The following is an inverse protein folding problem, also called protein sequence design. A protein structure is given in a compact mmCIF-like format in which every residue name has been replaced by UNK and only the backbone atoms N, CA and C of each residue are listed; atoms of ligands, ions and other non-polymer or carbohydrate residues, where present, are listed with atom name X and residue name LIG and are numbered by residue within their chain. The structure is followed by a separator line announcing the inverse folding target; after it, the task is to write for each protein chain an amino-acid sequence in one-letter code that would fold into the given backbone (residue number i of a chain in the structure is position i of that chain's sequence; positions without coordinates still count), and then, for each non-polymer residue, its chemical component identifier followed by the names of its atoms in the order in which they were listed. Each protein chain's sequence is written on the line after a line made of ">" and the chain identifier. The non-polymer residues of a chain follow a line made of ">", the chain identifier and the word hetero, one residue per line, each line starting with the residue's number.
data_IF_650681798854
#
_entry.id   IF_650681798854
#
_cell.length_a   1.000
_cell.length_b   1.000
_cell.length_c   1.000
_cell.angle_alpha   90.00
_cell.angle_beta   90.00
_cell.angle_gamma   90.00
#
_symmetry.space_group_name_H-M   'P 1'
#
loop_
_entity.id
_entity.type
_entity.pdbx_description
1 polymer ?
#
# COMPACT_ATOMS: atom_id res chain seq x y z
N UNK A 1 -18.57 15.71 -4.09
CA UNK A 1 -18.33 14.68 -4.09
C UNK A 1 -20.09 13.91 -3.21
N UNK A 2 -20.71 13.37 -4.51
CA UNK A 2 -22.06 13.15 -3.79
C UNK A 2 -21.97 11.38 -3.06
N UNK A 3 -22.36 11.30 -1.91
CA UNK A 3 -22.47 10.26 -0.87
C UNK A 3 -23.42 9.30 -2.12
N UNK A 4 -24.26 9.62 -2.85
CA UNK A 4 -25.31 8.56 -3.83
C UNK A 4 -23.88 7.58 -4.26
N UNK A 5 -23.28 8.23 -5.08
CA UNK A 5 -21.96 8.13 -6.50
C UNK A 5 -21.04 6.88 -5.61
N UNK A 6 -20.67 7.38 -4.32
CA UNK A 6 -19.81 6.33 -3.69
C UNK A 6 -20.46 4.68 -3.54
N UNK A 7 -21.54 5.15 -2.87
CA UNK A 7 -22.64 3.72 -2.41
C UNK A 7 -22.98 3.08 -4.31
N UNK A 8 -23.22 3.69 -5.25
CA UNK A 8 -23.61 3.11 -6.50
C UNK A 8 -22.02 2.21 -7.23
N UNK A 9 -21.03 3.18 -6.82
CA UNK A 9 -20.06 2.15 -7.33
C UNK A 9 -19.42 1.82 -6.55
N UNK A 10 -19.43 1.71 -4.85
CA UNK A 10 -19.17 0.66 -4.57
C UNK A 10 -20.12 -0.74 -4.18
N UNK A 11 -21.34 -0.76 -4.74
CA UNK A 11 -22.24 -1.66 -5.15
C UNK A 11 -22.15 -2.34 -6.71
N UNK A 12 -21.66 -1.89 -7.51
CA UNK A 12 -21.03 -2.32 -8.75
C UNK A 12 -20.00 -2.97 -8.92
N UNK A 13 -18.85 -2.58 -8.03
CA UNK A 13 -17.62 -3.09 -7.66
C UNK A 13 -17.67 -4.21 -6.85
N UNK A 14 -18.69 -4.35 -5.42
CA UNK A 14 -19.45 -5.97 -4.95
C UNK A 14 -19.69 -6.36 -5.71
N UNK A 15 -21.16 -6.58 -6.97
CA UNK A 15 -21.65 -7.32 -7.50
C UNK A 15 -20.32 -8.50 -8.67
N UNK A 16 -19.34 -7.07 -9.35
CA UNK A 16 -18.07 -7.95 -9.69
C UNK A 16 -17.31 -8.84 -9.13
N UNK A 17 -17.31 -8.21 -7.97
CA UNK A 17 -16.60 -9.42 -6.71
C UNK A 17 -17.26 -10.82 -6.54
N UNK A 18 -18.65 -10.56 -6.28
CA UNK A 18 -19.32 -11.86 -6.17
C UNK A 18 -19.54 -12.31 -7.30
N UNK A 19 -19.59 -12.24 -8.34
CA UNK A 19 -20.18 -12.73 -9.94
C UNK A 19 -18.63 -12.63 -10.11
N UNK A 20 -17.58 -14.08 -10.18
CA UNK A 20 -16.07 -14.16 -10.95
C UNK A 20 -16.52 -14.25 -12.75
N UNK A 21 -17.86 -14.11 -12.96
CA UNK A 21 -17.71 -14.28 -14.42
C UNK A 21 -18.42 -13.00 -15.00
N UNK A 22 -18.90 -11.84 -13.95
CA UNK A 22 -18.81 -11.02 -14.61
C UNK A 22 -17.71 -9.88 -15.29
N UNK A 23 -18.15 -9.39 -16.84
CA UNK A 23 -16.74 -8.19 -17.24
C UNK A 23 -17.24 -6.87 -17.11
N UNK A 24 -16.16 -5.88 -16.66
CA UNK A 24 -15.99 -4.77 -16.42
C UNK A 24 -15.08 -3.62 -17.45
N UNK A 25 -14.96 -2.66 -17.45
CA UNK A 25 -13.70 -1.91 -17.93
C UNK A 25 -13.63 -0.60 -16.96
N UNK A 26 -12.33 -0.74 -16.61
CA UNK A 26 -11.88 0.12 -15.64
C UNK A 26 -11.52 1.39 -16.34
N UNK A 27 -12.11 2.65 -15.99
CA UNK A 27 -12.09 3.83 -16.35
C UNK A 27 -11.13 4.61 -16.00
N UNK A 28 -10.21 5.50 -16.38
CA UNK A 28 -9.23 6.88 -15.82
C UNK A 28 -9.57 7.22 -14.28
N UNK A 29 -10.81 7.35 -13.88
CA UNK A 29 -11.02 7.80 -13.02
C UNK A 29 -11.18 6.37 -11.58
N UNK A 30 -10.43 5.37 -12.52
CA UNK A 30 -10.62 4.04 -11.11
C UNK A 30 -12.42 3.32 -11.08
N UNK A 31 -13.06 3.74 -11.93
CA UNK A 31 -14.25 3.24 -11.85
C UNK A 31 -14.19 2.05 -12.49
N UNK A 32 -14.79 1.34 -12.15
CA UNK A 32 -15.62 0.23 -12.86
C UNK A 32 -17.01 0.24 -13.61
N UNK A 33 -16.60 0.10 -14.98
CA UNK A 33 -18.02 0.16 -15.66
C UNK A 33 -18.82 -0.98 -16.11
N UNK A 34 -19.36 -2.12 -15.62
CA UNK A 34 -20.10 -3.25 -15.97
C UNK A 34 -19.98 -3.34 -17.68
N UNK A 35 -20.09 -4.17 -17.93
CA UNK A 35 -20.32 -4.67 -19.45
C UNK A 35 -21.06 -5.74 -20.01
N UNK A 36 -20.42 -6.81 -19.02
CA UNK A 36 -21.18 -8.13 -19.69
C UNK A 36 -21.67 -8.57 -18.30
N UNK A 37 -22.49 -9.33 -17.84
CA UNK A 37 -23.45 -10.00 -16.28
C UNK A 37 -22.33 -11.06 -16.47
N UNK A 38 -22.03 -11.92 -17.43
CA UNK A 38 -21.58 -13.41 -17.01
C UNK A 38 -21.37 -13.66 -18.95
N UNK A 39 -20.53 -14.66 -19.06
CA UNK A 39 -19.35 -15.09 -20.08
C UNK A 39 -20.66 -15.61 -21.04
N UNK A 40 -22.02 -15.11 -21.27
CA UNK A 40 -22.56 -15.67 -22.19
C UNK A 40 -22.56 -14.96 -23.82
N UNK A 41 -22.79 -15.48 -24.49
CA UNK A 41 -22.52 -15.07 -25.98
C UNK A 41 -23.24 -13.70 -26.30
N UNK A 42 -22.76 -12.66 -26.46
CA UNK A 42 -23.57 -11.37 -25.99
C UNK A 42 -22.33 -10.28 -27.06
N UNK A 43 -23.16 -8.80 -27.16
CA UNK A 43 -22.28 -7.63 -28.36
C UNK A 43 -22.62 -6.52 -27.35
N UNK A 44 -21.88 -5.54 -27.10
CA UNK A 44 -21.87 -4.46 -26.78
C UNK A 44 -21.06 -3.29 -27.76
N UNK A 45 -21.97 -2.11 -27.67
CA UNK A 45 -20.99 -1.23 -28.36
C UNK A 45 -21.22 -0.16 -27.64
N UNK A 46 -19.77 0.78 -27.64
CA UNK A 46 -19.69 2.29 -26.67
C UNK A 46 -19.04 3.35 -26.86
N UNK A 47 -18.74 4.34 -27.20
CA UNK A 47 -18.29 5.38 -27.52
C UNK A 47 -17.24 5.88 -25.96
N UNK A 48 -15.82 6.03 -26.39
CA UNK A 48 -15.09 6.46 -25.21
C UNK A 48 -14.58 7.89 -25.35
N UNK A 49 -13.90 8.59 -24.88
CA UNK A 49 -12.93 9.68 -24.87
C UNK A 49 -12.14 9.60 -23.82
N UNK A 50 -10.73 10.40 -24.17
CA UNK A 50 -9.49 11.21 -23.45
C UNK A 50 -9.90 11.88 -22.07
N UNK A 51 -9.30 11.51 -21.20
CA UNK A 51 -10.02 12.28 -19.82
C UNK A 51 -8.62 13.17 -19.70
N UNK A 52 -7.44 13.51 -20.38
CA UNK A 52 -6.48 14.71 -20.71
C UNK A 52 -6.51 15.24 -21.58
N UNK A 53 -6.24 16.80 -21.90
CA UNK A 53 -5.75 17.69 -23.35
C UNK A 53 -4.75 16.43 -23.67
N UNK A 54 -4.52 16.76 -24.97
CA UNK A 54 -3.35 16.37 -26.17
C UNK A 54 -2.80 14.83 -25.87
N UNK A 55 -3.88 14.07 -25.10
CA UNK A 55 -3.73 12.64 -24.79
C UNK A 55 -3.52 11.69 -26.09
N UNK A 56 -2.21 11.01 -26.49
CA UNK A 56 -1.88 10.24 -27.90
C UNK A 56 -2.11 8.99 -27.58
N UNK A 57 -2.32 8.60 -26.71
CA UNK A 57 -2.53 6.91 -26.43
C UNK A 57 -3.60 6.70 -24.84
N UNK A 58 -4.55 5.79 -25.24
CA UNK A 58 -5.40 5.30 -24.38
C UNK A 58 -5.68 3.42 -24.08
N UNK A 59 -5.37 3.45 -22.86
CA UNK A 59 -5.25 2.06 -22.13
C UNK A 59 -6.52 1.74 -21.32
N UNK A 60 -7.41 0.59 -22.80
CA UNK A 60 -9.05 0.29 -22.03
C UNK A 60 -8.67 -0.89 -21.29
N UNK A 61 -8.86 -1.08 -20.11
CA UNK A 61 -8.39 -2.22 -18.87
C UNK A 61 -9.60 -3.06 -19.30
N UNK A 62 -9.67 -4.10 -19.64
CA UNK A 62 -10.89 -5.16 -18.71
C UNK A 62 -10.32 -6.38 -17.67
N UNK A 63 -11.89 -6.15 -16.87
CA UNK A 63 -12.01 -6.59 -15.76
C UNK A 63 -12.91 -7.92 -15.56
N UNK A 64 -12.68 -8.95 -15.18
CA UNK A 64 -13.43 -10.41 -14.96
C UNK A 64 -13.81 -10.53 -13.35
N UNK A 65 -15.02 -10.91 -12.71
CA UNK A 65 -15.00 -10.83 -11.49
C UNK A 65 -14.00 -10.24 -10.22
N UNK A 66 -13.79 -9.09 -11.03
CA UNK A 66 -12.67 -8.19 -9.91
C UNK A 66 -11.28 -8.53 -9.69
N UNK A 67 -10.95 -9.14 -10.81
CA UNK A 67 -9.68 -9.77 -11.59
C UNK A 67 -9.43 -8.52 -13.03
N UNK A 68 -7.62 -8.72 -13.00
CA UNK A 68 -7.54 -8.27 -14.36
C UNK A 68 -7.36 -9.23 -15.70
N UNK A 69 -8.26 -8.64 -16.63
CA UNK A 69 -8.09 -9.97 -17.96
C UNK A 69 -7.72 -9.54 -18.79
N UNK A 70 -7.55 -8.33 -19.66
CA UNK A 70 -6.67 -7.76 -20.23
C UNK A 70 -6.49 -6.51 -20.47
N UNK A 71 -5.77 -5.75 -20.88
CA UNK A 71 -5.59 -4.99 -21.66
C UNK A 71 -5.29 -3.95 -23.41
N UNK A 72 -6.04 -3.51 -24.25
CA UNK A 72 -6.27 -3.27 -25.26
C UNK A 72 -5.60 -1.24 -25.33
N UNK A 73 -4.17 -1.52 -25.97
CA UNK A 73 -3.47 -0.01 -26.07
C UNK A 73 -3.75 0.45 -27.38
N UNK A 74 -4.19 1.77 -27.56
CA UNK A 74 -4.60 2.31 -28.51
C UNK A 74 -3.80 3.85 -28.52
N UNK A 75 -2.47 3.83 -29.36
CA UNK A 75 -1.45 4.55 -29.88
C UNK A 75 -2.02 5.94 -30.89
N UNK A 76 -1.04 6.82 -30.63
CA UNK A 76 -1.44 8.03 -32.28
C UNK A 76 -2.29 8.38 -31.98
N UNK A 77 -3.14 8.88 -31.56
CA UNK A 77 -4.18 9.41 -31.23
C UNK A 77 -4.28 10.82 -31.49
N UNK A 78 -5.03 11.38 -32.44
CA UNK A 78 -4.96 12.61 -32.38
C UNK A 78 -5.25 13.90 -31.35
N UNK A 79 -3.70 14.71 -31.51
CA UNK A 79 -3.88 15.64 -30.10
C UNK A 79 -5.18 16.51 -29.88
N UNK A 80 -6.23 16.26 -29.20
CA UNK A 80 -7.43 17.00 -28.57
C UNK A 80 -7.35 17.48 -27.42
N UNK A 81 -8.56 18.69 -27.07
CA UNK A 81 -8.88 18.78 -26.16
C UNK A 81 -9.21 17.67 -25.17
N UNK A 82 -9.27 17.53 -23.88
CA UNK A 82 -9.95 16.44 -23.49
C UNK A 82 -11.78 16.09 -23.50
N UNK A 83 -12.14 14.69 -24.21
CA UNK A 83 -13.45 14.67 -23.88
C UNK A 83 -13.80 14.94 -25.77
N UNK A 84 -12.59 15.25 -26.49
CA UNK A 84 -13.35 15.60 -27.61
C UNK A 84 -12.74 14.32 -28.92
N UNK A 85 -12.03 13.17 -28.56
CA UNK A 85 -11.58 12.08 -29.30
C UNK A 85 -12.59 11.40 -28.94
N UNK A 86 -12.84 10.93 -30.38
CA UNK A 86 -14.52 9.95 -30.65
C UNK A 86 -13.63 8.41 -30.60
N UNK A 87 -13.73 7.23 -29.75
CA UNK A 87 -12.99 6.15 -29.75
C UNK A 87 -14.13 5.27 -29.43
N UNK A 88 -14.50 4.65 -30.56
CA UNK A 88 -15.34 3.19 -30.98
C UNK A 88 -15.06 2.44 -30.15
N UNK A 89 -15.51 1.58 -29.36
CA UNK A 89 -15.28 0.34 -28.87
C UNK A 89 -16.22 -0.31 -29.19
N UNK A 90 -15.88 -1.38 -29.57
CA UNK A 90 -17.13 -2.81 -30.19
C UNK A 90 -16.15 -3.96 -29.28
N UNK A 91 -17.38 -4.55 -28.51
CA UNK A 91 -17.09 -5.70 -27.70
C UNK A 91 -18.04 -7.11 -28.07
N UNK A 92 -17.54 -8.43 -28.00
CA UNK A 92 -18.40 -9.33 -28.45
C UNK A 92 -17.71 -10.31 -27.48
N UNK A 93 -18.67 -11.22 -26.67
CA UNK A 93 -18.01 -12.38 -26.01
C UNK A 93 -19.04 -13.87 -27.32
N UNK A 94 -18.03 -14.23 -27.58
CA UNK A 94 -18.83 -15.27 -28.53
C UNK A 94 -18.96 -16.60 -28.02
N UNK A 95 -19.32 -17.53 -28.66
CA UNK A 95 -20.23 -18.95 -28.42
C UNK A 95 -19.09 -20.05 -27.66
N UNK A 96 -17.32 -19.70 -28.04
CA UNK A 96 -16.60 -20.62 -27.34
C UNK A 96 -16.16 -19.80 -26.22
N UNK A 97 -16.24 -19.10 -25.75
CA UNK A 97 -16.22 -18.30 -24.80
C UNK A 97 -14.54 -17.25 -24.52
N UNK A 98 -14.65 -16.55 -25.94
CA UNK A 98 -13.60 -15.55 -25.89
C UNK A 98 -14.52 -14.20 -26.09
N UNK A 99 -13.59 -13.13 -25.62
CA UNK A 99 -13.69 -11.70 -25.39
C UNK A 99 -12.68 -11.58 -26.86
N UNK A 100 -13.92 -10.46 -27.96
CA UNK A 100 -13.39 -9.94 -29.09
C UNK A 100 -13.83 -8.44 -28.57
N UNK A 101 -12.80 -7.68 -28.63
CA UNK A 101 -12.28 -6.26 -28.51
C UNK A 101 -12.00 -5.62 -29.33
N UNK A 102 -12.41 -4.60 -30.17
CA UNK A 102 -12.38 -3.49 -31.20
C UNK A 102 -12.13 -2.28 -30.41
N UNK A 103 -11.27 -1.88 -30.22
CA UNK A 103 -11.16 -0.11 -30.39
C UNK A 103 -10.99 0.77 -31.49
N UNK A 104 -11.58 2.04 -32.29
CA UNK A 104 -11.47 2.31 -33.31
C UNK A 104 -11.26 4.05 -33.16
N UNK A 105 -10.33 4.76 -33.23
CA UNK A 105 -10.82 6.24 -33.21
C UNK A 105 -10.94 6.91 -34.50
N UNK A 106 -11.87 7.58 -34.31
CA UNK A 106 -12.78 8.33 -35.55
C UNK A 106 -11.68 9.63 -36.41
N UNK A 107 -11.01 10.56 -35.23
CA UNK A 107 -10.07 11.07 -36.02
C UNK A 107 -9.29 10.54 -37.08
N UNK A 108 -8.27 9.70 -36.42
CA UNK A 108 -7.47 8.66 -37.14
C UNK A 108 -7.68 7.80 -38.28
N UNK A 109 -8.97 6.98 -37.64
CA UNK A 109 -9.08 5.79 -38.23
C UNK A 109 -8.25 4.81 -37.68
N UNK A 110 -7.23 5.31 -36.80
CA UNK A 110 -6.25 3.80 -36.00
C UNK A 110 -7.19 2.91 -34.99
N UNK A 111 -6.51 1.84 -35.07
CA UNK A 111 -7.22 1.05 -34.72
C UNK A 111 -7.07 -0.13 -34.29
N UNK A 112 -7.12 -1.18 -33.18
CA UNK A 112 -6.54 -1.97 -32.23
C UNK A 112 -7.60 -3.07 -31.66
N UNK A 113 -7.36 -4.32 -31.56
CA UNK A 113 -8.29 -5.56 -31.61
C UNK A 113 -7.44 -6.61 -30.96
N UNK A 114 -7.92 -6.51 -29.42
CA UNK A 114 -7.36 -8.08 -28.53
C UNK A 114 -8.60 -9.31 -28.61
N UNK A 115 -7.99 -10.48 -28.82
CA UNK A 115 -9.19 -11.36 -28.45
C UNK A 115 -7.88 -12.45 -27.49
N UNK A 116 -9.05 -13.29 -26.24
CA UNK A 116 -8.95 -13.34 -25.35
C UNK A 116 -9.76 -14.27 -24.53
N UNK A 117 -9.29 -15.77 -24.61
CA UNK A 117 -10.10 -16.52 -24.13
C UNK A 117 -10.82 -16.33 -22.34
N UNK A 118 -12.10 -16.32 -22.19
CA UNK A 118 -12.85 -16.28 -20.76
C UNK A 118 -12.39 -17.60 -19.92
N UNK A 119 -11.81 -18.46 -19.79
CA UNK A 119 -11.48 -19.33 -19.41
C UNK A 119 -12.50 -19.84 -17.94
N UNK A 120 -12.60 -21.05 -17.72
CA UNK A 120 -13.26 -21.06 -16.50
C UNK A 120 -12.78 -20.60 -15.37
N UNK A 121 -12.94 -19.72 -14.24
CA UNK A 121 -12.98 -19.23 -12.93
C UNK A 121 -11.28 -20.00 -12.50
N UNK A 122 -10.40 -19.60 -11.91
CA UNK A 122 -9.19 -19.65 -11.65
C UNK A 122 -8.93 -20.76 -10.15
N UNK A 123 -10.28 -21.10 -9.77
CA UNK A 123 -10.65 -21.67 -9.30
C UNK A 123 -10.69 -23.36 -9.23
N UNK A 124 -10.98 -23.65 -10.92
CA UNK A 124 -10.75 -25.22 -10.44
C UNK A 124 -9.55 -25.81 -11.13
N UNK A 125 -8.60 -24.95 -11.12
CA UNK A 125 -7.26 -25.58 -11.36
C UNK A 125 -5.99 -24.92 -11.02
N UNK A 126 -5.88 -24.94 -9.58
CA UNK A 126 -4.65 -24.62 -8.69
C UNK A 126 -3.40 -24.09 -9.59
N UNK A 127 -3.10 -24.50 -10.64
CA UNK A 127 -1.54 -25.05 -10.86
C UNK A 127 -1.84 -24.35 -13.06
N UNK A 128 -2.94 -23.51 -13.50
CA UNK A 128 -3.18 -22.79 -14.42
C UNK A 128 -2.50 -21.73 -14.50
N UNK A 129 -1.19 -21.51 -14.82
CA UNK A 129 -0.34 -20.31 -15.20
C UNK A 129 -1.20 -19.51 -16.42
N UNK A 130 -2.07 -18.47 -16.49
CA UNK A 130 -2.34 -18.21 -17.06
C UNK A 130 -1.82 -17.22 -18.23
N UNK A 131 -1.24 -17.24 -19.81
CA UNK A 131 -0.83 -16.98 -20.65
C UNK A 131 -0.76 -15.30 -20.42
N UNK A 132 -1.64 -14.55 -19.88
CA UNK A 132 -1.51 -13.59 -19.72
C UNK A 132 -0.45 -12.85 -18.43
N UNK A 133 0.48 -14.55 -17.68
CA UNK A 133 1.02 -13.32 -16.77
C UNK A 133 3.13 -13.37 -17.52
N UNK A 134 2.94 -13.25 -18.46
CA UNK A 134 4.24 -13.05 -19.76
C UNK A 134 3.57 -11.73 -20.42
N UNK A 135 2.79 -10.96 -20.34
CA UNK A 135 2.42 -9.29 -20.55
C UNK A 135 2.09 -8.52 -18.71
N UNK A 136 1.76 -9.34 -18.00
CA UNK A 136 1.92 -8.80 -16.90
C UNK A 136 3.12 -8.12 -16.23
N UNK A 137 4.28 -8.57 -16.72
CA UNK A 137 5.71 -7.78 -16.59
C UNK A 137 5.68 -6.30 -16.76
N UNK A 138 4.96 -6.26 -18.24
CA UNK A 138 4.96 -4.85 -18.58
C UNK A 138 4.10 -3.73 -17.39
N UNK A 139 2.86 -3.82 -16.89
CA UNK A 139 2.01 -3.26 -16.35
C UNK A 139 2.58 -3.66 -14.75
N UNK A 140 3.11 -3.90 -14.45
CA UNK A 140 3.93 -4.21 -13.06
C UNK A 140 4.77 -2.89 -12.52
N UNK A 141 5.16 -2.50 -13.74
CA UNK A 141 7.19 -1.75 -14.02
C UNK A 141 6.52 -0.22 -13.85
N UNK A 142 5.17 0.03 -14.48
CA UNK A 142 4.99 1.29 -14.70
C UNK A 142 3.55 2.03 -13.48
N UNK A 143 4.39 2.75 -12.41
CA UNK A 143 3.48 2.75 -11.34
C UNK A 143 3.17 2.15 -10.22
N UNK A 144 3.83 2.40 -8.91
CA UNK A 144 3.83 3.45 -7.99
C UNK A 144 5.26 3.65 -6.99
N UNK A 145 5.79 5.10 -6.87
CA UNK A 145 6.69 4.85 -6.08
C UNK A 145 5.95 4.10 -4.82
N UNK A 146 7.02 3.29 -4.30
CA UNK A 146 6.46 2.46 -2.88
C UNK A 146 6.26 3.59 -2.05
N UNK A 147 5.24 3.73 -1.38
CA UNK A 147 4.55 4.70 0.04
C UNK A 147 5.42 4.43 0.55
N UNK A 148 7.03 5.14 0.74
CA UNK A 148 7.47 4.93 1.93
C UNK A 148 6.87 4.80 3.26
N UNK A 149 6.38 3.70 3.82
CA UNK A 149 6.00 3.34 4.61
C UNK A 149 7.02 3.55 5.94
N UNK A 150 7.27 4.37 6.28
CA UNK A 150 8.00 5.10 7.56
C UNK A 150 7.22 4.41 8.55
N UNK A 151 7.62 2.94 8.44
CA UNK A 151 7.20 2.55 9.67
C UNK A 151 8.24 3.26 10.99
N UNK A 152 7.14 3.73 11.86
CA UNK A 152 7.97 4.30 13.20
C UNK A 152 8.56 3.37 13.91
N UNK A 153 9.76 3.35 13.52
CA UNK A 153 11.17 2.23 14.06
C UNK A 153 10.98 3.20 15.25
N UNK A 154 10.75 2.62 16.51
CA UNK A 154 11.01 2.83 17.92
C UNK A 154 12.51 3.54 17.90
N UNK A 155 13.13 4.05 16.96
CA UNK A 155 14.75 4.46 17.09
C UNK A 155 15.13 5.37 17.34
N UNK A 156 14.84 6.09 18.25
CA UNK A 156 15.25 7.24 19.28
C UNK A 156 16.02 6.33 20.71
N UNK A 157 15.28 5.49 20.97
CA UNK A 157 15.44 4.87 22.21
C UNK A 157 16.98 4.18 22.98
N UNK A 158 17.68 3.60 21.36
CA UNK A 158 18.91 3.00 21.42
C UNK A 158 19.72 3.76 21.22
N UNK A 159 19.95 4.87 20.84
CA UNK A 159 20.47 6.48 21.05
C UNK A 159 20.51 7.14 21.84
N UNK A 160 19.66 7.13 22.25
CA UNK A 160 19.68 8.04 24.05
C UNK A 160 20.32 6.85 25.53
N UNK A 161 20.04 5.34 25.13
CA UNK A 161 21.04 4.67 26.01
C UNK A 161 21.90 4.23 25.17
N UNK A 162 22.76 4.63 24.63
CA UNK A 162 24.51 4.34 24.28
C UNK A 162 24.88 5.88 24.44
N UNK A 163 24.15 7.33 24.53
CA UNK A 163 24.83 7.97 24.86
C UNK A 163 24.69 8.28 26.49
N UNK A 164 23.72 7.73 27.08
CA UNK A 164 23.41 7.21 28.94
C UNK A 164 25.10 6.58 29.00
N UNK A 165 24.90 5.11 28.42
CA UNK A 165 25.75 4.23 29.18
C UNK A 165 27.48 5.52 28.51
N UNK A 166 27.71 5.82 27.43
CA UNK A 166 28.62 6.38 27.11
C UNK A 166 29.01 7.57 28.48
N UNK A 167 27.83 8.11 28.88
CA UNK A 167 28.20 9.34 29.91
C UNK A 167 28.72 8.80 31.09
N UNK A 168 27.74 7.85 31.51
CA UNK A 168 28.21 7.38 32.73
C UNK A 168 29.75 6.13 32.54
N UNK A 169 30.19 5.46 31.66
CA UNK A 169 31.54 5.25 31.61
C UNK A 169 32.65 6.19 31.64
N UNK A 170 32.14 7.56 30.65
CA UNK A 170 33.45 8.68 31.04
C UNK A 170 33.27 9.77 32.55
N UNK A 171 32.16 9.49 32.90
CA UNK A 171 32.21 10.20 34.62
C UNK A 171 33.15 9.05 35.43
N UNK A 172 32.72 7.59 35.06
CA UNK A 172 33.82 6.60 35.99
C UNK A 172 34.80 6.74 35.76
N UNK A 173 35.43 7.20 34.61
CA UNK A 173 36.86 6.92 34.29
C UNK A 173 37.26 8.32 34.62
N UNK A 174 36.65 9.15 34.55
CA UNK A 174 36.87 11.08 34.51
C UNK A 174 36.79 10.60 36.48
N UNK A 175 36.24 9.96 37.07
CA UNK A 175 36.32 9.95 38.22
C UNK A 175 37.38 8.98 39.18
N UNK A 176 37.72 8.13 38.24
CA UNK A 176 38.77 7.08 38.85
C UNK A 176 40.11 7.85 38.72
N UNK A 177 40.16 8.67 37.74
CA UNK A 177 41.56 9.20 37.11
C UNK A 177 41.87 10.70 37.77
N UNK A 178 40.84 11.34 38.39
CA UNK A 178 41.30 12.80 38.62
C UNK A 178 40.92 12.91 40.32
N UNK A 179 40.93 12.08 41.01
CA UNK A 179 41.05 12.42 42.21
C UNK A 179 42.32 12.02 42.56
N UNK A 180 42.99 13.04 43.30
CA UNK A 180 43.93 12.74 44.40
C UNK A 180 43.53 12.52 45.54
N UNK A 181 44.12 11.49 45.67
CA UNK A 181 44.56 11.26 47.28
C UNK A 181 44.46 12.47 47.79
N UNK A 182 43.09 12.29 48.82
CA UNK A 182 43.47 13.53 49.53
C UNK A 182 43.93 12.75 51.46
N UNK A 183 45.38 13.39 52.05
CA UNK A 183 46.01 12.82 53.01
C UNK A 183 45.27 13.07 53.94
N UNK A 184 45.75 11.92 54.86
CA UNK A 184 43.99 11.44 55.99
C UNK A 184 44.40 12.40 57.08
N UNK A 185 43.64 13.37 57.87
CA UNK A 185 43.44 14.18 59.05
C UNK A 185 43.15 13.01 59.79
N UNK A 186 44.33 13.44 60.88
CA UNK A 186 44.46 12.99 61.98
C UNK A 186 43.35 12.96 63.02
N UNK A 187 43.00 11.21 63.73
CA UNK A 187 41.57 11.76 64.45
C UNK A 187 41.79 12.91 65.92
N UNK A 188 40.38 13.47 65.51
CA UNK A 188 40.75 14.46 66.92
C UNK A 188 39.88 13.80 67.76
N UNK A 189 40.83 14.07 68.96
CA UNK A 189 40.54 13.49 70.40
C UNK A 189 38.95 13.99 70.75
N UNK A 190 38.03 13.72 71.06
CA UNK A 190 37.27 14.45 72.23
C UNK A 190 37.20 13.83 73.43
N UNK A 191 37.65 14.10 74.62
CA UNK A 191 37.34 14.07 76.32
C UNK A 191 36.35 15.06 76.44
N UNK A 192 35.79 14.76 78.03
CA UNK A 192 34.33 14.61 77.64
C UNK A 192 33.72 15.77 78.75
N UNK A 193 32.41 16.21 78.53
CA UNK A 193 31.77 16.74 79.83
C UNK A 193 30.62 15.98 80.79
N UNK A 194 31.42 15.62 81.71
CA UNK A 194 30.80 15.40 82.98
C UNK A 194 28.96 14.94 83.49
N UNK A 195 29.10 14.17 84.19
CA UNK A 195 27.86 13.53 84.86
C UNK A 195 27.03 14.25 85.94
N UNK A 196 26.04 13.82 86.32
CA UNK A 196 25.19 14.05 87.55
C UNK A 196 24.54 12.80 87.82
N UNK A 197 25.07 12.05 89.13
CA UNK A 197 24.90 11.78 90.52
C UNK A 197 23.84 11.33 91.11
N UNK A 198 23.45 10.32 91.42
CA UNK A 198 22.72 9.84 92.39
C UNK A 198 21.15 9.30 91.78
N UNK A 199 20.35 8.22 92.24
CA UNK A 199 20.52 7.24 93.72
C UNK A 199 19.64 5.93 93.65
N UNK A 200 20.13 4.71 93.28
CA UNK A 200 19.40 4.15 94.37
C UNK A 200 17.75 3.20 94.47
N UNK A 201 17.36 2.22 94.84
CA UNK A 201 18.27 1.37 95.68
C UNK A 201 18.11 0.06 95.40
N UNK A 202 18.93 -0.73 95.44
CA UNK A 202 18.74 -2.61 95.49
C UNK A 202 17.29 -2.85 96.16
N UNK A 203 16.95 -4.28 96.60
CA UNK A 203 17.99 -5.49 96.58
C UNK A 203 17.42 -6.83 96.06
N UNK A 204 18.06 -8.48 95.76
CA UNK A 204 17.63 -9.32 96.45
C UNK A 204 18.08 -10.74 95.52
N UNK A 205 18.43 -11.95 96.87
CA UNK A 205 19.04 -12.77 96.13
C UNK A 205 20.28 -13.31 95.58
N UNK A 206 21.08 -14.58 96.03
CA UNK A 206 21.00 -14.97 97.15
C UNK A 206 22.12 -16.38 97.50
#
# INVERSE_FOLDING_TARGET
>A
MDYRELVDNQVLDYDMKVNNRSIGLRLADRSTLPIFSDSTPSRKRMVLTTTREGQDRVEIAFWRGGEPLAVLTLEDLESRAQGAPDIDLELAIDAEGYLDATARERGTGNSRSLHVELGDSILDDPYRVPSSLSDRDLFEERALPEPVRKRRTLAPLWIVLLLLLFGVAGWFFYRAVLQPDRPMAAPVTLAPPAAPEAAVPAPEAG
#
